data_IF_209323085257
#
_entry.id   IF_209323085257
#
_cell.length_a   1.000
_cell.length_b   1.000
_cell.length_c   1.000
_cell.angle_alpha   90.00
_cell.angle_beta   90.00
_cell.angle_gamma   90.00
#
_symmetry.space_group_name_H-M   'P 1'
#
loop_
_entity.id
_entity.type
_entity.pdbx_description
1 polymer ?
#
# COMPACT_ATOMS: atom_id res chain seq x y z
N UNK A 1 -8.46 -7.97 -16.50
CA UNK A 1 -9.41 -7.02 -16.39
C UNK A 1 -9.19 -5.75 -15.92
N UNK A 2 -9.46 -4.59 -16.93
CA UNK A 2 -8.73 -3.46 -16.48
C UNK A 2 -9.09 -2.46 -15.67
N UNK A 3 -7.93 -1.96 -15.24
CA UNK A 3 -8.32 -1.32 -14.19
C UNK A 3 -8.65 0.17 -13.92
N UNK A 4 -9.37 0.78 -13.31
CA UNK A 4 -10.25 2.71 -13.50
C UNK A 4 -9.30 3.39 -13.11
N UNK A 5 -8.48 4.22 -14.13
CA UNK A 5 -7.34 4.92 -13.56
C UNK A 5 -7.33 6.19 -13.87
N UNK A 6 -6.60 7.41 -12.79
CA UNK A 6 -6.50 8.73 -12.97
C UNK A 6 -5.00 8.53 -13.99
N UNK A 7 -4.70 8.95 -15.26
CA UNK A 7 -3.93 9.47 -15.66
C UNK A 7 -3.43 10.96 -15.78
N UNK A 8 -1.96 11.37 -15.63
CA UNK A 8 -1.70 12.41 -15.67
C UNK A 8 -0.93 12.70 -16.10
N UNK A 9 -0.16 14.55 -16.96
CA UNK A 9 0.87 14.31 -17.90
C UNK A 9 1.97 13.31 -18.97
N UNK A 10 3.05 13.35 -19.06
CA UNK A 10 3.83 12.69 -20.03
C UNK A 10 5.22 12.66 -20.48
N UNK A 11 5.66 11.89 -20.40
CA UNK A 11 7.19 11.82 -21.18
C UNK A 11 7.78 11.32 -19.33
N UNK A 12 9.15 11.57 -19.11
CA UNK A 12 9.95 11.02 -17.67
C UNK A 12 9.85 9.53 -17.63
N UNK A 13 10.42 9.03 -16.23
CA UNK A 13 9.93 7.86 -15.82
C UNK A 13 8.82 7.62 -15.30
N UNK A 14 7.66 6.91 -15.86
CA UNK A 14 6.22 7.26 -15.45
C UNK A 14 6.51 6.52 -14.12
N UNK A 15 5.17 6.78 -13.06
CA UNK A 15 4.67 6.94 -11.93
C UNK A 15 3.49 5.92 -11.33
N UNK A 16 3.79 4.70 -10.98
CA UNK A 16 2.41 3.79 -11.05
C UNK A 16 2.27 3.97 -8.94
N UNK A 17 1.27 4.62 -9.06
CA UNK A 17 0.09 4.44 -7.47
C UNK A 17 -0.86 3.62 -7.04
N UNK A 18 -0.11 2.76 -6.02
CA UNK A 18 -1.08 1.57 -5.90
C UNK A 18 -1.64 2.42 -4.41
N UNK A 19 -2.83 1.87 -3.85
CA UNK A 19 -3.48 2.57 -2.80
C UNK A 19 -3.48 1.52 -1.89
N UNK A 20 -3.88 1.97 -0.63
CA UNK A 20 -4.20 0.93 0.53
C UNK A 20 -5.65 -0.19 0.69
N UNK A 21 -5.53 -0.71 1.74
CA UNK A 21 -6.87 -1.07 1.99
C UNK A 21 -8.19 -0.28 1.85
N UNK A 22 -9.34 -0.90 1.19
CA UNK A 22 -10.56 0.29 1.68
C UNK A 22 -10.67 1.76 0.79
N UNK A 23 -9.13 2.02 0.36
CA UNK A 23 -8.93 3.02 -0.20
C UNK A 23 -9.10 3.37 -1.54
N UNK A 24 -9.01 4.35 -2.94
CA UNK A 24 -8.87 4.51 -3.89
C UNK A 24 -7.71 5.38 -4.07
N UNK A 25 -7.92 5.41 -5.42
CA UNK A 25 -7.08 6.40 -6.21
C UNK A 25 -6.85 7.92 -5.92
N UNK A 26 -7.87 8.31 -5.43
CA UNK A 26 -8.05 9.46 -5.25
C UNK A 26 -6.81 10.19 -3.87
N UNK A 27 -6.65 9.15 -3.55
CA UNK A 27 -5.66 9.02 -2.32
C UNK A 27 -4.31 9.92 -2.46
N UNK A 28 -4.14 9.86 -3.57
CA UNK A 28 -2.85 10.16 -4.25
C UNK A 28 -2.97 11.26 -5.04
N UNK A 29 -4.13 12.38 -4.73
CA UNK A 29 -4.55 13.37 -5.60
C UNK A 29 -2.77 14.32 -5.47
N UNK A 30 -2.53 14.26 -4.81
CA UNK A 30 -1.46 15.23 -4.15
C UNK A 30 -0.02 15.47 -4.59
N UNK A 31 0.13 13.73 -4.66
CA UNK A 31 1.48 13.03 -5.46
C UNK A 31 1.31 13.19 -7.45
N UNK A 32 0.40 13.34 -7.74
CA UNK A 32 -0.33 13.32 -9.21
C UNK A 32 -0.19 14.48 -9.74
N UNK A 33 -0.61 15.69 -8.68
CA UNK A 33 -0.72 17.26 -8.48
C UNK A 33 0.55 17.12 -8.79
N UNK A 34 1.99 17.05 -8.46
CA UNK A 34 3.12 17.12 -8.12
C UNK A 34 3.65 16.58 -8.71
N UNK A 35 3.76 15.55 -9.71
CA UNK A 35 4.46 14.95 -10.12
C UNK A 35 4.00 14.85 -11.80
N UNK A 36 2.83 15.14 -12.36
CA UNK A 36 2.28 15.60 -13.54
C UNK A 36 2.99 16.32 -14.40
N UNK A 37 3.42 17.47 -14.02
CA UNK A 37 4.14 18.30 -15.12
C UNK A 37 5.22 17.80 -15.58
N UNK A 38 5.80 16.87 -14.84
CA UNK A 38 7.34 16.57 -15.36
C UNK A 38 7.60 14.77 -15.96
N UNK A 39 6.81 14.50 -15.48
CA UNK A 39 6.22 12.74 -16.04
C UNK A 39 4.65 12.46 -16.02
N UNK A 40 4.94 11.26 -16.54
CA UNK A 40 4.01 10.30 -16.44
C UNK A 40 3.06 10.09 -14.85
N UNK A 41 1.84 10.31 -14.82
CA UNK A 41 1.61 9.71 -13.18
C UNK A 41 0.21 8.73 -13.83
N UNK A 42 0.09 7.86 -12.64
CA UNK A 42 -1.07 6.81 -12.85
C UNK A 42 -1.59 6.39 -11.48
N UNK A 43 -2.52 7.08 -11.53
CA UNK A 43 -3.47 6.23 -9.86
C UNK A 43 -4.42 5.63 -10.11
N UNK A 44 -4.08 4.48 -9.70
CA UNK A 44 -5.21 3.21 -9.84
C UNK A 44 -5.99 2.76 -9.05
N UNK A 45 -7.08 2.48 -9.13
CA UNK A 45 -8.30 1.45 -8.14
C UNK A 45 -8.11 0.15 -8.31
N UNK A 46 -7.76 -0.69 -7.47
CA UNK A 46 -7.88 -1.68 -7.64
C UNK A 46 -9.02 -2.70 -7.47
N UNK A 47 -8.81 -3.98 -7.93
CA UNK A 47 -10.06 -4.59 -8.15
C UNK A 47 -11.14 -4.33 -6.79
N UNK A 48 -12.49 -3.97 -7.19
CA UNK A 48 -13.32 -3.90 -6.15
C UNK A 48 -13.27 -2.92 -5.41
N UNK A 49 -12.82 -2.08 -5.82
CA UNK A 49 -12.20 -0.86 -5.06
C UNK A 49 -12.69 0.42 -6.22
N UNK A 50 -13.01 1.57 -5.53
CA UNK A 50 -12.98 2.67 -6.23
C UNK A 50 -14.46 2.58 -7.53
N UNK A 51 -13.53 3.06 -9.20
CA UNK A 51 -14.34 2.53 -10.14
C UNK A 51 -14.12 1.66 -10.69
N UNK A 52 -12.98 0.58 -10.18
CA UNK A 52 -12.73 -0.97 -10.99
C UNK A 52 -13.62 -2.05 -10.58
N UNK A 53 -14.03 -2.52 -11.04
CA UNK A 53 -14.58 -3.57 -11.12
C UNK A 53 -14.46 -4.84 -10.20
N UNK A 54 -14.93 -5.82 -9.54
CA UNK A 54 -14.48 -7.05 -8.96
C UNK A 54 -15.48 -7.29 -7.47
N UNK A 55 -15.24 -8.42 -7.39
CA UNK A 55 -15.83 -9.20 -6.04
C UNK A 55 -15.24 -9.58 -5.22
N UNK A 56 -15.24 -10.65 -4.28
CA UNK A 56 -14.78 -11.02 -2.94
C UNK A 56 -13.01 -11.96 -3.64
N UNK A 57 -13.65 -12.58 -4.58
CA UNK A 57 -12.75 -13.71 -5.21
C UNK A 57 -11.27 -12.88 -5.87
N UNK A 58 -11.45 -11.53 -6.76
CA UNK A 58 -10.66 -11.12 -6.90
C UNK A 58 -9.83 -10.19 -6.22
N UNK A 59 -10.09 -10.81 -4.64
CA UNK A 59 -9.99 -9.34 -3.65
C UNK A 59 -8.55 -10.44 -2.66
N UNK A 60 -7.51 -10.55 -3.44
CA UNK A 60 -6.27 -11.47 -2.91
C UNK A 60 -5.18 -10.22 -3.59
N UNK A 61 -4.11 -10.26 -2.63
CA UNK A 61 -2.60 -9.64 -3.07
C UNK A 61 -2.49 -10.18 -4.49
N UNK A 62 -2.08 -11.61 -4.84
CA UNK A 62 -1.77 -12.11 -5.90
C UNK A 62 -3.05 -11.39 -7.69
N UNK A 63 -4.20 -11.27 -7.49
CA UNK A 63 -4.52 -10.68 -7.91
C UNK A 63 -4.33 -9.35 -8.54
N UNK A 64 -4.18 -9.10 -7.59
CA UNK A 64 -3.92 -6.97 -7.59
C UNK A 64 -2.60 -6.90 -8.43
N UNK A 65 -1.57 -7.63 -7.72
CA UNK A 65 -0.02 -7.75 -8.57
C UNK A 65 -0.34 -8.16 -9.67
N UNK A 66 -0.91 -9.20 -10.19
CA UNK A 66 -1.11 -9.22 -11.64
C UNK A 66 -2.16 -8.27 -12.37
N UNK A 67 -2.80 -7.50 -12.23
CA UNK A 67 -3.52 -6.49 -12.52
C UNK A 67 -2.77 -5.25 -12.58
N UNK A 68 -1.99 -4.82 -11.77
CA UNK A 68 -0.69 -3.67 -11.80
C UNK A 68 -0.18 -4.14 -12.76
N UNK A 69 0.29 -5.85 -12.81
CA UNK A 69 1.45 -6.08 -14.02
C UNK A 69 0.64 -5.80 -14.95
N UNK A 70 -0.51 -6.33 -15.76
CA UNK A 70 -1.15 -6.05 -16.69
C UNK A 70 -1.03 -4.24 -17.43
N UNK A 71 -1.43 -3.36 -16.21
CA UNK A 71 -0.53 -1.90 -16.18
C UNK A 71 -0.11 -1.54 -16.90
N UNK A 72 1.24 -2.23 -16.42
CA UNK A 72 2.74 -1.72 -16.42
C UNK A 72 3.35 -2.59 -17.94
N UNK A 73 2.21 -3.83 -18.58
CA UNK A 73 2.39 -3.79 -19.89
C UNK A 73 2.21 -2.96 -20.47
N UNK A 74 1.30 -2.13 -20.22
CA UNK A 74 0.38 -1.06 -21.40
C UNK A 74 1.23 0.43 -21.22
N UNK A 75 2.52 0.27 -20.43
CA UNK A 75 3.17 1.65 -20.73
C UNK A 75 4.60 1.70 -21.81
N UNK A 76 5.10 2.64 -22.31
CA UNK A 76 5.73 2.39 -23.02
C UNK A 76 6.96 2.05 -22.51
N UNK A 77 7.50 2.09 -21.03
CA UNK A 77 8.61 2.57 -20.27
C UNK A 77 8.79 1.65 -19.12
N UNK A 78 9.28 1.03 -18.47
CA UNK A 78 8.90 0.86 -16.88
C UNK A 78 8.86 2.15 -16.23
N UNK A 79 8.16 1.78 -14.82
CA UNK A 79 7.66 2.65 -13.99
C UNK A 79 8.66 2.96 -12.50
N UNK A 80 8.28 3.69 -11.76
CA UNK A 80 8.66 3.71 -10.26
C UNK A 80 7.35 3.11 -9.83
N UNK A 81 7.47 2.10 -8.93
CA UNK A 81 6.06 1.79 -8.13
C UNK A 81 5.99 2.37 -6.94
N UNK A 82 4.61 3.08 -6.21
CA UNK A 82 4.62 3.32 -5.12
C UNK A 82 3.49 3.03 -4.40
N UNK A 83 3.20 2.22 -3.56
CA UNK A 83 2.54 1.38 -2.46
C UNK A 83 2.10 2.14 -1.56
N UNK A 84 1.09 2.21 -0.92
CA UNK A 84 0.49 2.84 0.33
C UNK A 84 0.04 1.91 1.05
N UNK A 85 0.70 0.94 2.16
CA UNK A 85 0.17 0.09 3.16
C UNK A 85 -0.43 -1.19 2.56
N UNK A 86 -1.28 -1.71 2.37
CA UNK A 86 -1.59 -2.59 1.70
C UNK A 86 -0.93 -2.87 0.26
N UNK A 87 -1.02 -1.78 -0.50
CA UNK A 87 -0.44 -0.80 -1.54
C UNK A 87 0.92 -1.91 -1.61
N UNK A 88 1.77 -1.64 -0.75
CA UNK A 88 3.40 -2.03 -0.67
C UNK A 88 3.32 -3.63 -1.18
N UNK A 89 2.13 -4.45 -0.98
CA UNK A 89 2.29 -5.91 -0.93
C UNK A 89 2.25 -6.19 -2.26
N UNK A 90 1.09 -5.23 -3.12
CA UNK A 90 0.65 -5.28 -4.06
C UNK A 90 1.44 -5.05 -5.17
N UNK A 91 2.41 -4.09 -5.19
CA UNK A 91 4.03 -3.43 -6.00
C UNK A 91 4.93 -4.50 -5.65
N UNK A 92 5.39 -5.14 -4.46
CA UNK A 92 5.93 -6.47 -4.47
C UNK A 92 5.91 -7.52 -5.08
N UNK A 93 4.37 -7.83 -5.22
CA UNK A 93 4.18 -8.47 -5.99
C UNK A 93 4.05 -8.40 -7.69
N UNK A 94 3.75 -7.21 -7.97
CA UNK A 94 3.58 -6.77 -8.96
C UNK A 94 5.19 -6.74 -9.74
N UNK A 95 5.86 -6.20 -8.67
CA UNK A 95 7.59 -6.52 -9.11
C UNK A 95 8.09 -8.21 -9.29
N UNK A 96 7.78 -8.79 -8.31
CA UNK A 96 7.74 -10.22 -8.46
C UNK A 96 7.33 -10.84 -9.89
N UNK A 97 6.19 -10.33 -10.81
CA UNK A 97 5.92 -10.90 -11.75
C UNK A 97 6.63 -10.64 -13.04
N UNK A 98 7.10 -8.96 -13.01
CA UNK A 98 7.56 -8.42 -13.83
C UNK A 98 8.34 -7.58 -13.88
N UNK A 99 9.68 -8.00 -13.32
CA UNK A 99 10.86 -7.63 -12.44
C UNK A 99 11.44 -6.32 -13.48
N UNK A 100 11.37 -6.30 -15.20
CA UNK A 100 11.49 -5.60 -15.78
C UNK A 100 11.34 -4.29 -16.50
N UNK A 101 10.17 -4.41 -15.88
CA UNK A 101 9.10 -3.22 -15.91
C UNK A 101 8.89 -2.39 -14.65
N UNK A 102 9.69 -2.82 -13.61
CA UNK A 102 9.71 -1.44 -12.32
C UNK A 102 11.54 -0.78 -12.54
N UNK A 103 11.37 0.50 -12.11
CA UNK A 103 12.42 1.34 -12.36
C UNK A 103 13.48 1.13 -10.78
N UNK A 104 12.25 1.63 -9.51
CA UNK A 104 12.58 1.66 -8.28
C UNK A 104 10.82 1.37 -7.77
N UNK A 105 10.87 0.93 -6.37
CA UNK A 105 10.08 0.35 -5.64
C UNK A 105 9.82 2.03 -4.65
N UNK A 106 8.37 2.31 -3.90
CA UNK A 106 8.45 2.73 -3.29
C UNK A 106 7.24 2.07 -2.20
N UNK A 107 7.59 2.19 -0.68
CA UNK A 107 6.60 1.43 0.48
C UNK A 107 6.12 2.35 1.31
N UNK A 108 5.19 2.92 1.04
CA UNK A 108 4.41 4.04 2.20
C UNK A 108 3.38 3.64 3.24
N UNK A 109 4.45 3.38 4.52
CA UNK A 109 3.61 3.26 5.59
C UNK A 109 3.76 1.58 5.56
N UNK A 110 4.32 1.12 5.38
CA UNK A 110 3.69 -0.63 5.14
C UNK A 110 3.91 -1.37 6.02
N UNK A 111 3.53 -2.97 6.15
CA UNK A 111 3.80 -3.35 7.37
C UNK A 111 4.02 -5.05 7.00
N UNK A 112 4.02 -5.45 8.13
CA UNK A 112 3.73 -7.65 8.07
C UNK A 112 2.48 -7.74 9.15
N UNK A 113 1.98 -8.27 8.82
CA UNK A 113 0.72 -8.75 9.62
C UNK A 113 0.53 -9.98 9.69
N UNK A 114 0.85 -10.90 8.95
CA UNK A 114 0.95 -12.53 8.99
C UNK A 114 2.28 -13.24 8.88
N UNK A 115 2.58 -13.96 10.05
CA UNK A 115 3.79 -15.30 10.05
C UNK A 115 3.26 -16.21 10.28
N UNK A 116 4.43 -17.17 10.66
CA UNK A 116 3.77 -18.63 10.53
C UNK A 116 3.44 -19.07 9.57
N UNK A 117 2.22 -20.08 9.76
CA UNK A 117 1.47 -20.53 8.94
C UNK A 117 0.59 -19.73 8.24
N UNK A 118 0.30 -20.11 6.83
CA UNK A 118 -0.33 -18.99 6.05
C UNK A 118 -1.41 -19.17 6.05
N UNK A 119 -2.38 -20.61 6.28
CA UNK A 119 -3.57 -20.40 6.58
C UNK A 119 -4.25 -20.51 7.93
N UNK A 120 -3.44 -20.75 8.67
CA UNK A 120 -3.83 -20.39 10.49
C UNK A 120 -3.96 -18.92 10.45
N UNK A 121 -2.51 -18.34 9.88
CA UNK A 121 -2.55 -16.72 10.06
C UNK A 121 -4.07 -15.78 9.33
N UNK A 122 -4.32 -17.03 8.18
CA UNK A 122 -5.43 -16.13 7.62
C UNK A 122 -6.85 -16.34 8.33
N UNK A 123 -6.91 -17.61 8.73
CA UNK A 123 -8.21 -17.95 9.72
C UNK A 123 -8.30 -17.54 11.01
N UNK A 124 -7.69 -17.17 11.78
CA UNK A 124 -7.31 -16.33 12.96
C UNK A 124 -8.18 -15.08 12.46
N UNK A 125 -7.58 -14.21 11.50
CA UNK A 125 -8.17 -12.99 11.11
C UNK A 125 -9.25 -13.09 10.52
N UNK A 126 -10.02 -14.11 9.90
CA UNK A 126 -11.05 -14.17 9.30
C UNK A 126 -12.20 -14.42 10.66
N UNK A 127 -11.49 -15.35 11.65
CA UNK A 127 -12.44 -15.38 12.84
C UNK A 127 -12.56 -14.25 13.68
N UNK A 128 -11.76 -13.05 13.73
CA UNK A 128 -11.92 -11.80 14.15
C UNK A 128 -12.84 -10.60 13.63
N UNK A 129 -12.62 -10.99 12.20
CA UNK A 129 -13.84 -10.11 11.24
C UNK A 129 -14.71 -10.20 11.50
N UNK A 130 -15.22 -11.32 11.36
CA UNK A 130 -17.02 -12.47 11.66
C UNK A 130 -16.95 -12.15 13.12
N UNK A 131 -16.28 -12.20 13.70
CA UNK A 131 -16.94 -12.04 15.82
C UNK A 131 -17.30 -10.65 15.64
N UNK A 132 -16.34 -9.86 15.01
CA UNK A 132 -16.63 -8.29 15.03
C UNK A 132 -17.93 -7.64 14.38
N UNK A 133 -17.66 -8.40 13.00
CA UNK A 133 -18.67 -7.65 11.91
C UNK A 133 -17.78 -6.56 11.06
N UNK A 134 -17.62 -6.42 9.72
CA UNK A 134 -16.62 -5.88 8.80
C UNK A 134 -16.93 -3.98 8.89
N UNK A 135 -18.16 -3.63 9.16
CA UNK A 135 -18.30 -2.26 9.49
C UNK A 135 -17.21 -1.92 10.69
N UNK A 136 -17.36 -2.33 12.61
CA UNK A 136 -16.78 -2.08 13.37
C UNK A 136 -15.46 -2.28 13.06
N UNK A 137 -15.26 -3.67 12.77
CA UNK A 137 -13.84 -3.59 12.08
C UNK A 137 -13.22 -2.58 11.34
N UNK A 138 -13.44 -2.40 10.67
CA UNK A 138 -13.33 -1.00 9.23
C UNK A 138 -13.26 0.54 10.40
N UNK A 139 -14.36 0.54 11.19
CA UNK A 139 -14.15 1.74 11.71
C UNK A 139 -12.90 1.62 12.65
N UNK A 140 -12.84 0.55 13.57
CA UNK A 140 -11.77 0.08 14.70
C UNK A 140 -10.59 0.47 14.14
N UNK A 141 -10.41 -0.22 12.98
CA UNK A 141 -9.10 -0.37 12.14
C UNK A 141 -8.60 1.16 11.76
N UNK A 142 -9.04 2.21 11.05
CA UNK A 142 -9.57 3.26 10.56
C UNK A 142 -9.48 4.65 11.63
N UNK A 143 -9.70 4.15 12.67
CA UNK A 143 -9.97 5.34 13.77
C UNK A 143 -8.60 5.67 14.50
N UNK A 144 -7.90 4.72 14.26
CA UNK A 144 -6.33 4.84 14.47
C UNK A 144 -5.54 4.74 13.63
N UNK A 145 -5.64 5.65 12.43
CA UNK A 145 -4.77 6.02 11.17
C UNK A 145 -4.76 7.19 11.13
N UNK A 146 -4.93 8.03 11.81
CA UNK A 146 -4.96 9.89 11.65
C UNK A 146 -4.51 10.61 13.16
N UNK A 147 -3.48 11.14 13.11
CA UNK A 147 -3.55 11.95 14.41
C UNK A 147 -4.35 13.38 14.82
N UNK A 148 -5.15 13.57 13.24
CA UNK A 148 -6.28 14.56 13.84
C UNK A 148 -7.21 14.11 13.00
N UNK A 149 -8.46 14.74 13.47
CA UNK A 149 -9.73 14.38 12.55
C UNK A 149 -10.10 15.45 11.89
N UNK A 150 -9.27 15.70 10.58
CA UNK A 150 -9.15 16.67 9.24
C UNK A 150 -10.38 15.82 8.53
N UNK A 151 -11.12 17.24 7.32
CA UNK A 151 -12.19 16.29 6.56
C UNK A 151 -11.74 15.12 5.73
N UNK A 152 -10.52 14.94 5.15
CA UNK A 152 -9.66 13.86 4.59
C UNK A 152 -9.92 13.17 5.53
N UNK A 153 -9.57 12.48 7.05
CA UNK A 153 -9.45 11.65 7.65
C UNK A 153 -10.57 11.20 7.83
N UNK A 154 -11.97 11.79 7.82
CA UNK A 154 -12.96 11.66 7.65
C UNK A 154 -13.70 10.96 6.76
N UNK A 155 -13.60 11.58 5.25
CA UNK A 155 -13.31 10.75 4.36
C UNK A 155 -12.82 9.57 4.14
N UNK A 156 -11.73 8.86 4.53
CA UNK A 156 -11.17 8.13 4.24
C UNK A 156 -11.75 7.20 4.70
N UNK A 157 -12.16 7.15 6.07
CA UNK A 157 -12.98 6.47 7.45
C UNK A 157 -14.29 6.22 7.00
N UNK A 158 -15.04 6.74 6.39
CA UNK A 158 -16.52 6.65 5.46
C UNK A 158 -16.44 5.62 4.42
N UNK A 159 -15.20 6.37 3.57
CA UNK A 159 -15.14 4.81 2.46
C UNK A 159 -14.69 3.42 2.57
N UNK A 160 -14.27 3.51 3.85
CA UNK A 160 -13.68 2.20 4.20
C UNK A 160 -14.94 1.30 5.09
N UNK A 161 -15.43 2.22 5.63
CA UNK A 161 -16.97 1.27 6.42
C UNK A 161 -17.61 1.31 5.14
N UNK A 162 -17.81 1.81 4.15
CA UNK A 162 -18.70 1.69 3.02
C UNK A 162 -18.21 0.55 2.16
N UNK A 163 -17.20 0.09 1.64
CA UNK A 163 -16.38 -0.87 1.21
C UNK A 163 -17.32 -1.98 1.20
N UNK A 164 -17.99 -2.84 0.46
CA UNK A 164 -18.86 -4.10 0.32
C UNK A 164 -18.24 -5.07 1.29
N UNK A 165 -18.80 -5.41 2.33
CA UNK A 165 -18.33 -6.23 3.49
C UNK A 165 -17.84 -7.81 3.00
N UNK A 166 -18.11 -8.25 2.15
CA UNK A 166 -17.98 -9.39 1.33
C UNK A 166 -16.13 -9.31 0.73
N UNK A 167 -15.92 -8.10 0.28
CA UNK A 167 -14.95 -7.27 -0.12
C UNK A 167 -13.56 -7.48 1.23
N UNK A 168 -14.13 -6.70 1.78
CA UNK A 168 -13.26 -6.30 2.85
C UNK A 168 -12.83 -7.52 3.78
N UNK A 169 -13.86 -8.37 4.27
CA UNK A 169 -13.96 -9.52 5.21
C UNK A 169 -12.84 -10.59 4.32
N UNK A 170 -13.58 -10.19 3.18
CA UNK A 170 -12.31 -11.26 1.78
C UNK A 170 -10.67 -10.70 1.72
N UNK A 171 -10.64 -9.63 1.89
CA UNK A 171 -8.98 -8.98 1.32
C UNK A 171 -8.42 -8.97 2.52
N UNK A 172 -8.95 -8.84 3.96
CA UNK A 172 -7.72 -8.36 4.94
C UNK A 172 -7.21 -9.95 5.30
N UNK A 173 -7.87 -11.06 5.52
CA UNK A 173 -7.53 -12.67 5.73
C UNK A 173 -6.28 -12.85 4.65
N UNK A 174 -6.87 -12.49 3.33
CA UNK A 174 -5.82 -12.64 2.40
C UNK A 174 -4.50 -11.98 1.89
N UNK A 175 -4.45 -10.79 2.64
CA UNK A 175 -3.30 -9.73 3.21
C UNK A 175 -2.33 -10.74 4.16
N UNK A 176 -2.98 -10.85 4.91
CA UNK A 176 -2.39 -11.63 6.27
C UNK A 176 -1.71 -13.25 5.35
N UNK A 177 -2.68 -14.13 4.70
CA UNK A 177 -2.09 -14.84 4.29
C UNK A 177 -0.80 -14.79 3.79
N UNK A 178 -1.09 -13.88 2.54
CA UNK A 178 0.00 -13.15 1.53
C UNK A 178 1.27 -13.13 2.44
N UNK A 179 1.60 -12.49 3.48
CA UNK A 179 2.74 -11.92 4.60
C UNK A 179 3.14 -13.02 4.83
N UNK A 180 2.78 -13.93 5.37
CA UNK A 180 2.77 -15.38 5.95
C UNK A 180 3.72 -16.29 4.86
N UNK A 181 3.24 -16.49 3.84
CA UNK A 181 3.45 -17.03 2.88
C UNK A 181 4.62 -16.74 1.92
N UNK A 182 4.62 -15.20 1.64
CA UNK A 182 5.27 -14.44 -0.16
C UNK A 182 6.21 -13.16 0.94
N UNK A 183 6.23 -13.12 2.01
CA UNK A 183 6.80 -11.52 2.25
C UNK A 183 8.51 -11.82 2.34
N UNK A 184 8.99 -12.70 3.08
CA UNK A 184 10.19 -12.58 2.94
C UNK A 184 10.79 -13.09 1.66
N UNK A 185 9.99 -13.50 0.66
CA UNK A 185 10.78 -13.76 -0.72
C UNK A 185 10.62 -12.72 -1.64
N UNK A 186 9.45 -12.26 -1.22
CA UNK A 186 8.90 -10.95 -2.13
C UNK A 186 9.78 -9.86 -1.65
N UNK A 187 10.27 -9.56 -0.40
CA UNK A 187 11.52 -8.34 -0.88
C UNK A 187 12.70 -9.01 -0.64
N UNK A 188 13.05 -10.22 -0.81
CA UNK A 188 14.21 -11.00 -1.34
C UNK A 188 14.59 -10.97 -2.31
N UNK A 189 13.67 -11.13 -3.31
CA UNK A 189 13.36 -10.52 -4.68
C UNK A 189 13.97 -9.24 -5.62
N UNK A 190 13.65 -8.61 -4.05
CA UNK A 190 14.09 -6.67 -4.84
C UNK A 190 15.59 -6.19 -5.49
N UNK A 191 15.79 -6.13 -6.34
CA UNK A 191 16.57 -6.16 -7.23
C UNK A 191 17.08 -4.48 -7.83
N UNK A 192 16.14 -3.84 -7.62
CA UNK A 192 16.32 -2.21 -8.07
C UNK A 192 15.98 -1.48 -6.66
N UNK A 193 16.35 -0.12 -6.75
CA UNK A 193 16.27 0.92 -5.90
C UNK A 193 15.28 0.94 -4.78
N UNK A 194 15.14 0.81 -3.58
CA UNK A 194 13.95 0.13 -2.58
C UNK A 194 13.82 1.56 -1.95
N UNK A 195 12.55 2.60 -1.56
CA UNK A 195 12.53 3.36 -0.85
C UNK A 195 11.70 3.13 0.22
N UNK A 196 11.29 3.77 1.76
CA UNK A 196 10.65 2.86 2.66
C UNK A 196 10.26 4.18 3.38
N UNK A 197 9.16 4.51 3.09
CA UNK A 197 8.54 6.22 4.22
C UNK A 197 7.63 5.79 4.72
N UNK A 198 8.06 5.43 6.18
CA UNK A 198 7.41 5.00 7.09
C UNK A 198 7.21 5.88 8.38
N UNK A 199 5.84 6.07 8.26
CA UNK A 199 4.98 7.19 9.50
C UNK A 199 4.85 6.76 10.89
N UNK A 200 3.89 5.12 11.36
CA UNK A 200 3.65 4.35 11.62
C UNK A 200 4.16 3.26 12.07
N UNK A 201 3.47 2.77 13.02
CA UNK A 201 4.03 0.97 13.55
C UNK A 201 2.61 0.93 14.84
N UNK A 202 2.74 -1.01 14.78
CA UNK A 202 2.05 -1.40 15.48
C UNK A 202 2.65 -1.67 16.58
N UNK A 203 1.99 -1.39 18.14
CA UNK A 203 2.84 -1.43 19.02
C UNK A 203 2.48 -3.17 19.89
N UNK A 204 3.25 -2.81 21.17
CA UNK A 204 2.91 -4.60 21.62
C UNK A 204 1.21 -4.23 22.16
N UNK A 205 1.00 -3.57 22.60
CA UNK A 205 -0.71 -3.53 22.48
C UNK A 205 -1.81 -3.77 21.34
N UNK A 206 -0.92 -3.83 19.99
CA UNK A 206 -1.70 -3.97 18.82
C UNK A 206 -2.71 -2.32 18.42
N UNK A 207 -1.99 -1.04 19.24
CA UNK A 207 -2.65 0.18 18.71
C UNK A 207 -1.72 0.64 17.50
N UNK A 208 -2.11 1.36 16.80
CA UNK A 208 -1.30 2.41 15.32
C UNK A 208 -0.66 3.44 16.49
N UNK A 209 1.03 2.95 16.09
CA UNK A 209 1.34 4.38 17.08
C UNK A 209 2.04 5.01 15.65
N UNK A 210 2.70 6.99 15.58
CA UNK A 210 3.40 7.55 15.08
C UNK A 210 4.75 7.09 15.40
N UNK A 211 5.88 7.09 14.72
CA UNK A 211 6.70 7.15 14.79
C UNK A 211 7.68 8.03 14.76
N UNK A 212 9.11 8.08 16.04
CA UNK A 212 9.35 9.44 15.81
C UNK A 212 10.83 8.84 15.15
N UNK A 213 11.63 10.04 14.52
CA UNK A 213 13.20 10.16 13.93
C UNK A 213 13.89 8.91 14.68
N UNK A 214 14.58 8.40 13.69
CA UNK A 214 15.59 7.06 14.28
C UNK A 214 15.21 5.70 14.70
N UNK A 215 13.96 5.77 15.49
CA UNK A 215 13.27 4.53 15.56
C UNK A 215 12.85 3.29 14.80
N UNK A 216 13.22 2.76 15.35
CA UNK A 216 13.22 0.82 14.53
C UNK A 216 11.37 -0.07 14.92
N UNK A 217 11.54 -1.03 13.83
CA UNK A 217 10.93 -1.78 14.14
C UNK A 217 10.64 -3.17 13.73
N UNK A 218 10.12 -4.24 14.01
CA UNK A 218 10.58 -5.37 13.44
C UNK A 218 10.08 -5.53 11.93
N UNK A 219 9.29 -4.09 11.04
CA UNK A 219 8.78 -4.48 10.04
C UNK A 219 9.92 -3.23 8.86
N UNK A 220 10.68 -2.81 9.67
CA UNK A 220 11.82 -2.17 9.25
C UNK A 220 13.39 -2.61 9.27
N UNK A 221 12.99 -3.43 10.19
CA UNK A 221 14.50 -4.43 10.37
C UNK A 221 14.16 -5.32 9.57
N UNK A 222 13.07 -6.11 9.03
CA UNK A 222 12.90 -7.05 8.23
C UNK A 222 13.29 -6.32 6.59
N UNK A 223 12.76 -5.28 6.54
CA UNK A 223 13.22 -5.01 5.34
C UNK A 223 14.84 -4.38 5.17
N UNK A 224 15.20 -3.92 5.76
CA UNK A 224 16.89 -3.77 5.67
C UNK A 224 17.75 -5.26 5.72
N UNK A 225 17.13 -6.77 6.61
CA UNK A 225 17.80 -7.64 6.31
C UNK A 225 17.74 -8.39 5.14
N UNK A 226 16.09 -8.14 4.50
CA UNK A 226 15.75 -8.84 2.98
C UNK A 226 16.74 -7.68 1.94
N UNK A 227 16.89 -6.37 2.12
CA UNK A 227 17.20 -5.70 1.14
C UNK A 227 18.04 -4.61 1.43
N UNK A 228 19.40 -5.12 2.08
CA UNK A 228 20.37 -3.79 2.61
C UNK A 228 20.87 -2.65 1.98
N UNK A 229 20.00 -2.95 1.11
CA UNK A 229 20.61 -1.01 0.06
C UNK A 229 19.29 -0.73 0.03
N UNK A 230 17.98 -0.91 1.24
CA UNK A 230 17.01 -0.23 0.86
C UNK A 230 17.89 1.23 1.51
N UNK A 231 17.02 2.16 1.10
CA UNK A 231 16.93 3.45 1.88
C UNK A 231 15.66 3.76 2.53
N UNK A 232 15.73 4.14 4.34
CA UNK A 232 14.70 3.87 4.84
C UNK A 232 14.49 5.52 5.62
N UNK A 233 12.98 6.05 5.25
CA UNK A 233 12.73 7.40 6.01
C UNK A 233 11.41 7.33 6.76
N UNK A 234 12.12 7.93 8.09
CA UNK A 234 10.81 7.95 9.05
C UNK A 234 10.16 9.45 8.93
N UNK A 235 8.98 9.56 8.82
CA UNK A 235 8.06 10.83 8.74
C UNK A 235 7.45 10.87 10.06
N UNK A 236 8.35 11.44 11.21
CA UNK A 236 7.75 11.77 12.82
C UNK A 236 5.99 12.81 12.93
N UNK A 237 5.58 12.38 13.49
CA UNK A 237 4.04 13.12 13.56
C UNK A 237 3.28 13.32 12.09
N UNK A 238 3.42 12.36 11.60
CA UNK A 238 2.16 11.85 10.95
C UNK A 238 1.22 10.62 10.80
N UNK A 239 0.26 10.86 10.50
CA UNK A 239 -0.66 8.58 10.63
C UNK A 239 -0.14 8.35 9.60
N UNK A 240 -1.19 7.14 9.90
CA UNK A 240 -0.75 6.11 8.65
C UNK A 240 -1.28 6.57 6.58
N UNK A 241 -1.38 8.12 7.20
CA UNK A 241 -1.51 8.42 5.20
C UNK A 241 -0.81 9.61 5.26
N UNK A 242 0.53 9.21 4.79
CA UNK A 242 1.37 10.38 5.31
C UNK A 242 1.42 11.26 3.64
N UNK A 243 0.80 10.59 2.27
CA UNK A 243 0.63 10.99 1.47
C UNK A 243 -0.41 11.79 1.17
N UNK A 244 -0.67 12.37 1.85
CA UNK A 244 -1.95 12.92 2.44
C UNK A 244 -2.28 14.12 3.25
N UNK A 245 -1.79 13.58 4.87
CA UNK A 245 -1.35 14.34 5.50
C UNK A 245 -0.03 15.12 5.36
N UNK A 246 1.16 14.70 5.44
CA UNK A 246 2.22 15.51 5.02
C UNK A 246 2.55 15.28 3.30
N UNK A 247 2.23 15.76 2.15
CA UNK A 247 2.06 15.57 0.90
C UNK A 247 3.50 15.43 0.61
N UNK A 248 4.22 17.34 1.05
CA UNK A 248 5.04 17.71 0.45
C UNK A 248 6.54 16.73 0.77
N UNK A 249 6.50 16.08 2.14
CA UNK A 249 7.35 15.10 2.94
C UNK A 249 7.74 13.67 1.85
N UNK A 250 6.35 13.39 1.23
CA UNK A 250 6.64 11.94 0.81
C UNK A 250 6.49 12.61 -0.80
N UNK A 251 6.25 13.57 -1.33
CA UNK A 251 6.70 14.06 -3.09
C UNK A 251 8.41 14.69 -2.93
N UNK A 252 9.35 15.20 -1.69
CA UNK A 252 10.11 15.50 -1.47
C UNK A 252 11.33 14.21 -1.79
N UNK A 253 10.28 12.84 -0.72
CA UNK A 253 11.38 11.90 -0.66
C UNK A 253 11.23 11.01 -1.97
N UNK A 254 10.06 10.56 -2.49
CA UNK A 254 10.17 9.95 -4.01
C UNK A 254 11.00 10.67 -4.91
N UNK A 255 10.40 11.88 -5.12
CA UNK A 255 11.91 12.96 -5.86
C UNK A 255 12.65 12.95 -6.08
N UNK A 256 13.85 12.43 -4.41
CA UNK A 256 15.11 11.90 -4.32
C UNK A 256 15.43 10.82 -5.10
N UNK A 257 14.41 9.78 -5.84
CA UNK A 257 14.47 8.56 -6.19
C UNK A 257 14.92 8.36 -8.10
N UNK A 258 15.25 9.88 -8.66
CA UNK A 258 15.35 10.02 -9.92
C UNK A 258 13.86 10.15 -10.61
#
# INVERSE_FOLDING_TARGET
>A
MTLACTRAGSGGTPIVLVHGFACDRGDWRAQLEHFSPARQVIACDLPGHGASPGGAADCTIERFGDAVTALLEDLAAPALLVGHSLGCRVVLQAYRRAPARATALVLVDGSRMGTGDPAQAADAMRAAIDFAGYPAFAEALFSGMFLARTAAAVSVIERAKRLPAAIGSALFPAMVRWDAAHMDAALGAVRVPLLVIQSTTINAERKRVPLQAGQTTPWLDLVRSRVPGARIEVIADTGHFPQIETPERVNALIASLG
#
